data_IF_015664097176
#
_entry.id   IF_015664097176
#
_cell.length_a   1.000
_cell.length_b   1.000
_cell.length_c   1.000
_cell.angle_alpha   90.00
_cell.angle_beta   90.00
_cell.angle_gamma   90.00
#
_symmetry.space_group_name_H-M   'P 1'
#
loop_
_entity.id
_entity.type
_entity.pdbx_description
1 polymer ?
#
# COMPACT_ATOMS: atom_id res chain seq x y z
N UNK A 1 -27.24 4.66 -22.61
CA UNK A 1 -25.58 4.62 -21.44
C UNK A 1 -25.83 5.49 -20.58
N UNK A 2 -25.50 5.94 -19.57
CA UNK A 2 -25.01 6.90 -18.10
C UNK A 2 -23.91 7.13 -17.50
N UNK A 3 -23.43 8.39 -17.05
CA UNK A 3 -22.16 8.36 -16.35
C UNK A 3 -22.74 8.66 -15.16
N UNK A 4 -21.39 7.86 -14.14
CA UNK A 4 -21.45 7.93 -12.90
C UNK A 4 -19.64 8.24 -12.68
N UNK A 5 -19.80 8.87 -11.66
CA UNK A 5 -17.93 9.23 -10.95
C UNK A 5 -17.26 7.80 -10.83
N UNK A 6 -16.18 7.93 -11.33
CA UNK A 6 -15.07 6.66 -10.37
C UNK A 6 -14.45 7.25 -9.79
N UNK A 7 -13.23 6.28 -8.48
CA UNK A 7 -12.43 6.88 -7.65
C UNK A 7 -13.26 6.56 -6.17
N UNK A 8 -14.44 6.41 -6.17
CA UNK A 8 -15.18 6.54 -4.89
C UNK A 8 -15.53 4.75 -4.45
N UNK A 9 -15.25 4.01 -5.20
CA UNK A 9 -15.70 2.70 -4.46
C UNK A 9 -14.43 2.27 -4.03
N UNK A 10 -15.10 1.10 -3.12
CA UNK A 10 -13.78 0.35 -2.11
C UNK A 10 -12.65 -0.04 -2.86
N UNK A 11 -12.87 -0.65 -3.91
CA UNK A 11 -11.97 -1.64 -4.97
C UNK A 11 -11.14 -0.05 -5.57
N UNK A 12 -11.31 1.36 -5.40
CA UNK A 12 -10.16 2.07 -6.03
C UNK A 12 -9.54 2.67 -4.83
N UNK A 13 -9.31 2.07 -3.74
CA UNK A 13 -8.60 2.80 -2.99
C UNK A 13 -7.19 2.63 -2.74
N UNK A 14 -6.72 4.14 -2.95
CA UNK A 14 -5.13 4.11 -2.87
C UNK A 14 -4.15 3.51 -2.30
N UNK A 15 -4.35 4.04 -0.93
CA UNK A 15 -3.54 3.46 0.51
C UNK A 15 -4.45 2.23 0.77
N UNK A 16 -3.43 1.04 0.73
CA UNK A 16 -3.34 0.21 1.95
C UNK A 16 -4.06 0.40 2.84
N UNK A 17 -5.75 -0.28 3.14
CA UNK A 17 -6.52 -0.13 4.05
C UNK A 17 -5.84 -0.78 5.66
N UNK A 18 -5.50 0.11 6.72
CA UNK A 18 -5.28 -0.24 8.47
C UNK A 18 -6.97 -0.73 8.25
N UNK A 19 -6.76 -1.85 9.35
CA UNK A 19 -7.75 -2.78 9.62
C UNK A 19 -8.80 -1.88 10.47
N UNK A 20 -8.15 -0.46 10.73
CA UNK A 20 -8.61 0.34 12.13
C UNK A 20 -9.42 1.73 11.70
N UNK A 21 -8.97 1.71 10.22
CA UNK A 21 -9.36 2.82 9.76
C UNK A 21 -10.65 3.16 9.10
N UNK A 22 -11.48 4.38 9.25
CA UNK A 22 -12.92 4.74 9.16
C UNK A 22 -12.69 4.97 7.31
N UNK A 23 -13.63 4.43 6.72
CA UNK A 23 -13.32 4.83 5.01
C UNK A 23 -13.52 6.07 4.98
N UNK A 24 -14.71 6.91 5.70
CA UNK A 24 -14.78 8.35 5.50
C UNK A 24 -14.26 9.61 5.86
N UNK A 25 -12.55 8.97 6.41
CA UNK A 25 -11.43 9.51 6.68
C UNK A 25 -10.34 9.71 5.36
N UNK A 26 -10.62 8.55 4.56
CA UNK A 26 -9.73 7.85 3.81
C UNK A 26 -9.97 8.92 2.60
N UNK A 27 -11.69 8.68 2.02
CA UNK A 27 -11.91 9.93 0.86
C UNK A 27 -11.26 11.28 1.22
N UNK A 28 -11.66 12.10 2.20
CA UNK A 28 -11.22 13.19 2.70
C UNK A 28 -9.51 13.21 2.21
N UNK A 29 -9.18 12.93 2.95
CA UNK A 29 -7.86 12.38 2.92
C UNK A 29 -7.05 12.34 1.25
N UNK A 30 -7.38 11.10 0.30
CA UNK A 30 -7.19 11.14 -0.48
C UNK A 30 -7.62 12.41 -1.43
N UNK A 31 -9.22 13.38 -1.50
CA UNK A 31 -9.09 14.35 -1.93
C UNK A 31 -8.19 15.66 -1.96
N UNK A 32 -7.62 15.42 -0.51
CA UNK A 32 -6.51 16.73 -0.49
C UNK A 32 -5.54 16.15 -0.84
N UNK A 33 -5.05 15.37 -1.12
CA UNK A 33 -3.99 14.84 -1.11
C UNK A 33 -3.85 14.38 -2.90
N UNK A 34 -4.50 13.49 -3.09
CA UNK A 34 -4.35 13.32 -5.30
C UNK A 34 -6.05 13.32 -5.57
N UNK A 35 -6.26 14.83 -6.13
CA UNK A 35 -7.82 15.08 -6.52
C UNK A 35 -8.11 14.48 -7.65
N UNK A 36 -6.88 14.00 -8.48
CA UNK A 36 -6.98 13.59 -9.91
C UNK A 36 -7.78 11.91 -9.78
N UNK A 37 -7.59 11.52 -9.05
CA UNK A 37 -8.25 10.03 -8.41
C UNK A 37 -9.91 10.39 -9.04
N UNK A 38 -10.55 11.30 -8.35
CA UNK A 38 -11.91 11.40 -8.27
C UNK A 38 -12.44 12.10 -9.66
N UNK A 39 -10.95 12.08 -11.40
CA UNK A 39 -11.50 12.93 -12.35
C UNK A 39 -11.71 11.65 -13.00
N UNK A 40 -12.36 10.54 -12.34
CA UNK A 40 -12.51 9.50 -13.52
C UNK A 40 -14.15 9.69 -14.05
N UNK A 41 -14.31 9.29 -14.85
CA UNK A 41 -16.47 8.82 -15.00
C UNK A 41 -16.40 7.54 -15.87
N UNK A 42 -17.46 6.61 -15.58
CA UNK A 42 -17.78 5.28 -16.35
C UNK A 42 -18.67 6.21 -17.36
N UNK A 43 -18.56 5.13 -18.26
CA UNK A 43 -20.01 5.40 -19.11
C UNK A 43 -20.65 4.09 -18.68
N UNK A 44 -21.62 3.76 -18.73
CA UNK A 44 -22.43 2.57 -18.42
C UNK A 44 -23.41 2.71 -19.54
N UNK A 45 -24.07 1.12 -19.21
CA UNK A 45 -24.90 0.34 -20.43
C UNK A 45 -24.34 0.32 -22.12
N UNK A 46 -23.24 0.05 -22.13
CA UNK A 46 -22.26 -0.03 -23.67
C UNK A 46 -22.77 -1.62 -24.03
N UNK A 47 -22.80 -2.72 -23.04
CA UNK A 47 -23.30 -3.81 -23.35
C UNK A 47 -24.57 -3.92 -23.87
N UNK A 48 -25.49 -3.33 -23.67
CA UNK A 48 -26.94 -3.44 -24.64
C UNK A 48 -26.57 -2.70 -25.90
N UNK A 49 -24.99 -1.73 -26.01
CA UNK A 49 -25.43 -1.29 -27.17
C UNK A 49 -24.75 -3.07 -28.91
N UNK A 50 -25.17 -2.91 -29.89
CA UNK A 50 -24.79 -3.72 -30.52
C UNK A 50 -23.89 -2.74 -31.59
N UNK A 51 -22.35 -3.26 -32.04
CA UNK A 51 -21.86 -2.60 -32.89
C UNK A 51 -21.59 -3.20 -34.32
N UNK A 52 -21.68 -2.99 -35.20
CA UNK A 52 -21.76 -4.10 -36.55
C UNK A 52 -20.12 -4.20 -36.51
N UNK A 53 -20.18 -5.93 -37.06
CA UNK A 53 -18.42 -6.22 -36.85
C UNK A 53 -17.72 -5.63 -38.11
N UNK A 54 -16.20 -5.36 -37.90
CA UNK A 54 -15.45 -4.78 -38.85
C UNK A 54 -15.02 -3.51 -39.32
N UNK A 55 -15.91 -2.71 -37.75
CA UNK A 55 -15.87 -1.24 -37.88
C UNK A 55 -14.34 -1.12 -36.89
N UNK A 56 -13.50 -0.08 -37.89
CA UNK A 56 -11.99 0.47 -37.02
C UNK A 56 -12.55 1.64 -35.84
N UNK A 57 -13.59 2.24 -35.82
CA UNK A 57 -14.30 3.08 -34.76
C UNK A 57 -15.23 3.47 -35.12
N UNK A 58 -16.35 4.23 -33.63
CA UNK A 58 -17.07 4.72 -34.08
C UNK A 58 -17.21 5.98 -33.16
N UNK A 59 -18.15 6.99 -33.26
CA UNK A 59 -18.16 8.59 -32.48
C UNK A 59 -19.36 8.02 -31.27
N UNK A 60 -19.19 8.74 -30.63
CA UNK A 60 -19.97 8.83 -29.55
C UNK A 60 -20.45 10.38 -28.90
N UNK A 61 -21.75 10.75 -29.32
CA UNK A 61 -22.15 12.19 -29.08
C UNK A 61 -22.75 12.22 -27.84
N UNK A 62 -21.78 12.95 -26.72
CA UNK A 62 -22.76 12.93 -25.40
C UNK A 62 -23.51 14.50 -25.72
N UNK A 63 -24.58 14.45 -25.53
CA UNK A 63 -25.71 15.55 -25.68
C UNK A 63 -26.17 16.22 -24.24
N UNK A 64 -25.15 17.17 -23.94
CA UNK A 64 -25.91 18.00 -22.60
C UNK A 64 -26.98 18.80 -22.02
N UNK A 65 -27.41 18.86 -21.26
CA UNK A 65 -28.72 19.50 -20.67
C UNK A 65 -28.54 21.46 -21.04
N UNK A 66 -26.73 21.32 -20.61
CA UNK A 66 -26.50 23.17 -20.68
C UNK A 66 -25.81 23.00 -21.72
N UNK A 67 -25.50 24.65 -22.08
CA UNK A 67 -24.47 25.63 -22.81
C UNK A 67 -23.37 25.16 -22.10
N UNK A 68 -22.09 24.07 -22.96
CA UNK A 68 -20.68 24.43 -22.63
C UNK A 68 -19.98 25.58 -22.85
N UNK A 69 -19.13 25.74 -21.63
CA UNK A 69 -18.40 27.75 -21.57
C UNK A 69 -17.64 27.50 -23.08
N UNK A 70 -18.09 28.76 -23.69
CA UNK A 70 -16.85 29.15 -25.10
C UNK A 70 -15.22 29.32 -24.86
N UNK A 71 -15.12 29.35 -23.07
CA UNK A 71 -13.64 29.69 -22.67
C UNK A 71 -12.61 28.68 -22.45
N UNK A 72 -13.35 27.26 -22.44
CA UNK A 72 -13.34 26.09 -22.27
C UNK A 72 -12.25 25.89 -23.41
N UNK A 73 -11.16 25.16 -23.19
CA UNK A 73 -10.36 24.31 -24.75
C UNK A 73 -10.88 23.03 -24.60
N UNK A 74 -11.20 22.44 -25.70
CA UNK A 74 -11.09 21.35 -26.07
C UNK A 74 -9.70 20.68 -26.78
N UNK A 75 -9.21 19.76 -26.61
CA UNK A 75 -8.28 18.91 -27.12
C UNK A 75 -8.24 17.50 -27.16
N UNK A 76 -7.54 16.75 -28.16
CA UNK A 76 -7.93 15.23 -28.38
C UNK A 76 -7.15 14.61 -26.82
N UNK A 77 -6.08 15.39 -26.16
CA UNK A 77 -5.52 14.59 -24.90
C UNK A 77 -6.49 14.77 -23.94
N UNK A 78 -7.94 15.70 -23.80
CA UNK A 78 -8.38 16.00 -22.40
C UNK A 78 -9.66 14.24 -21.98
N UNK A 79 -9.55 13.43 -22.90
CA UNK A 79 -10.10 12.09 -22.11
C UNK A 79 -8.85 11.11 -22.67
N UNK A 80 -8.62 10.58 -21.71
CA UNK A 80 -7.87 9.21 -21.93
C UNK A 80 -8.31 8.11 -21.50
N UNK A 81 -8.44 7.17 -21.95
CA UNK A 81 -8.64 5.83 -21.70
C UNK A 81 -7.45 4.77 -21.11
N UNK A 82 -7.62 3.48 -20.66
CA UNK A 82 -6.60 2.57 -20.64
C UNK A 82 -5.36 3.87 -19.08
N UNK A 83 -6.16 4.65 -17.97
CA UNK A 83 -5.44 5.28 -17.55
C UNK A 83 -4.83 5.03 -15.80
N UNK A 84 -4.99 4.79 -14.92
CA UNK A 84 -4.92 4.03 -13.54
C UNK A 84 -4.11 4.73 -12.55
N UNK A 85 -4.85 5.37 -11.38
CA UNK A 85 -3.78 6.46 -10.69
C UNK A 85 -2.66 4.98 -9.99
N UNK A 86 -1.44 5.30 -9.84
CA UNK A 86 -0.24 4.42 -9.13
C UNK A 86 -0.13 5.36 -8.17
N UNK A 87 0.61 4.46 -7.02
CA UNK A 87 1.38 4.57 -5.83
C UNK A 87 2.79 4.01 -6.03
N UNK A 88 3.45 4.80 -5.32
CA UNK A 88 5.47 4.29 -5.04
C UNK A 88 5.43 3.36 -4.82
N UNK A 89 4.95 2.01 -3.97
CA UNK A 89 5.23 1.05 -3.25
C UNK A 89 5.56 -0.23 -4.03
N UNK A 90 6.85 -0.87 -3.36
CA UNK A 90 7.18 -2.20 -4.03
C UNK A 90 7.85 -3.34 -2.88
N UNK A 91 7.68 -4.08 -2.93
CA UNK A 91 7.70 -5.32 -2.31
C UNK A 91 9.47 -5.33 -2.13
N UNK A 92 9.83 -5.21 -0.53
CA UNK A 92 11.38 -5.32 -0.07
C UNK A 92 11.31 -7.14 0.11
N UNK A 93 12.62 -7.86 0.19
CA UNK A 93 12.86 -9.06 1.51
C UNK A 93 13.95 -8.15 2.14
N UNK A 94 13.54 -8.23 3.30
CA UNK A 94 14.57 -7.84 4.59
C UNK A 94 15.54 -8.83 4.78
N UNK A 95 16.62 -8.73 5.33
CA UNK A 95 17.77 -9.65 5.64
C UNK A 95 17.46 -10.31 6.64
N UNK A 96 17.58 -11.57 6.54
CA UNK A 96 17.19 -12.52 7.90
C UNK A 96 17.76 -11.62 9.10
N UNK A 97 16.80 -11.79 10.15
CA UNK A 97 16.93 -11.13 11.40
C UNK A 97 17.32 -11.82 12.32
N UNK A 98 19.02 -12.23 12.75
CA UNK A 98 19.02 -13.12 14.24
C UNK A 98 18.74 -12.43 15.45
N UNK A 99 17.93 -13.18 15.81
CA UNK A 99 17.41 -12.41 17.16
C UNK A 99 17.94 -13.69 18.65
N UNK A 100 18.50 -12.49 19.45
CA UNK A 100 19.02 -13.56 20.38
C UNK A 100 18.25 -13.22 22.23
N UNK A 101 17.60 -12.77 22.12
CA UNK A 101 16.37 -12.76 23.31
C UNK A 101 16.94 -12.04 24.12
N UNK A 102 17.91 -10.80 23.81
CA UNK A 102 18.46 -9.51 24.93
C UNK A 102 18.23 -8.36 25.02
N UNK A 103 18.13 -8.48 23.57
CA UNK A 103 17.52 -7.02 22.91
C UNK A 103 15.64 -6.93 23.15
N UNK A 104 15.36 -5.88 23.26
CA UNK A 104 13.48 -5.38 23.10
C UNK A 104 13.61 -5.32 22.36
N UNK A 105 14.01 -4.42 21.25
CA UNK A 105 13.45 -3.87 20.01
C UNK A 105 14.56 -4.06 19.01
N UNK A 106 14.43 -4.68 17.46
CA UNK A 106 15.77 -4.44 16.39
C UNK A 106 15.54 -4.08 15.47
N UNK A 107 16.39 -3.23 14.91
CA UNK A 107 16.31 -2.64 14.00
C UNK A 107 16.16 -3.14 12.82
N UNK A 108 15.45 -2.80 11.79
CA UNK A 108 15.07 -3.42 10.36
C UNK A 108 15.93 -2.78 9.58
N UNK A 109 16.44 -3.36 8.46
CA UNK A 109 16.96 -2.75 7.08
C UNK A 109 16.92 -3.05 6.10
N UNK A 110 16.46 -2.79 5.17
CA UNK A 110 16.08 -3.56 3.70
C UNK A 110 16.90 -3.75 3.50
N UNK A 111 17.82 -4.93 2.34
CA UNK A 111 18.57 -5.79 1.84
C UNK A 111 19.15 -3.89 0.82
N UNK A 112 18.17 -3.62 0.23
CA UNK A 112 18.40 -2.19 -1.10
C UNK A 112 18.88 -0.67 0.25
N UNK A 113 19.06 -0.83 0.82
CA UNK A 113 19.38 0.19 1.65
C UNK A 113 20.54 1.03 0.92
N UNK A 114 21.22 0.21 0.24
CA UNK A 114 22.74 1.06 -0.19
C UNK A 114 22.55 2.33 -1.63
N UNK A 115 20.91 2.01 -1.95
CA UNK A 115 20.77 3.01 -3.11
C UNK A 115 20.30 4.52 -2.30
N UNK A 116 20.80 4.66 -0.83
CA UNK A 116 20.07 5.51 0.06
C UNK A 116 18.84 6.54 -0.41
N UNK A 117 17.88 5.58 -0.90
CA UNK A 117 16.37 6.49 -0.75
C UNK A 117 15.34 5.44 -0.07
N UNK A 118 15.33 4.27 -0.58
CA UNK A 118 14.78 3.46 0.10
C UNK A 118 14.33 3.28 1.30
N UNK A 119 12.98 3.83 1.58
CA UNK A 119 12.40 3.40 3.16
C UNK A 119 10.95 2.28 3.28
N UNK A 120 11.12 2.08 4.93
CA UNK A 120 10.05 0.62 5.03
C UNK A 120 9.15 1.62 4.93
N UNK A 121 8.03 1.47 4.27
CA UNK A 121 6.22 1.87 4.44
C UNK A 121 5.21 1.00 5.41
N UNK A 122 5.72 -0.47 5.62
CA UNK A 122 5.50 -1.15 6.33
C UNK A 122 6.06 -2.64 6.13
N UNK A 123 5.64 -3.25 7.63
CA UNK A 123 5.86 -4.66 7.58
C UNK A 123 4.43 -5.56 7.86
N UNK A 124 4.95 -5.87 6.80
CA UNK A 124 3.78 -6.75 6.07
C UNK A 124 3.21 -8.34 6.89
N UNK A 125 4.74 -9.24 7.11
CA UNK A 125 4.39 -10.56 7.80
C UNK A 125 5.84 -10.65 8.48
N UNK A 126 5.69 -11.24 9.52
CA UNK A 126 7.27 -11.70 10.28
C UNK A 126 7.28 -12.93 10.86
N UNK A 127 7.47 -14.14 10.01
CA UNK A 127 8.12 -15.39 10.61
C UNK A 127 9.56 -16.11 10.39
N UNK A 128 9.62 -16.23 12.07
CA UNK A 128 10.46 -16.84 12.53
C UNK A 128 11.06 -18.56 12.21
N UNK A 129 12.31 -18.84 11.76
CA UNK A 129 12.97 -20.49 11.88
C UNK A 129 13.64 -20.52 13.14
N UNK A 130 13.22 -21.28 13.60
CA UNK A 130 14.05 -21.89 14.75
C UNK A 130 13.99 -23.47 14.77
N UNK A 131 14.65 -24.15 16.31
CA UNK A 131 14.43 -25.22 16.50
C UNK A 131 13.32 -26.35 16.20
N UNK A 132 12.44 -25.48 16.88
CA UNK A 132 11.24 -26.35 17.23
C UNK A 132 10.38 -25.96 15.92
N UNK A 133 10.90 -25.30 14.80
CA UNK A 133 10.21 -25.19 13.67
C UNK A 133 9.94 -23.84 13.02
N UNK A 134 9.05 -23.86 12.01
CA UNK A 134 8.08 -22.57 11.65
C UNK A 134 7.79 -21.73 12.64
N UNK A 135 7.39 -20.16 12.85
CA UNK A 135 6.78 -19.55 13.48
C UNK A 135 6.14 -18.64 13.08
N UNK A 136 4.38 -18.17 13.18
CA UNK A 136 4.49 -16.89 13.05
C UNK A 136 3.74 -16.01 14.13
N UNK A 137 4.32 -14.87 13.22
CA UNK A 137 4.17 -13.42 14.35
C UNK A 137 2.97 -12.80 14.00
N UNK A 138 1.46 -13.17 15.01
CA UNK A 138 0.87 -11.87 14.68
C UNK A 138 0.82 -10.49 15.09
N UNK A 139 0.30 -9.39 14.07
CA UNK A 139 0.25 -7.88 14.29
C UNK A 139 -0.15 -7.61 15.34
N UNK A 140 0.26 -7.35 16.74
CA UNK A 140 -0.04 -6.42 17.74
C UNK A 140 -1.62 -5.69 17.94
N UNK A 141 -1.48 -4.95 16.62
CA UNK A 141 -2.63 -4.08 15.98
C UNK A 141 -4.25 -5.00 16.20
N UNK A 142 -4.11 -6.54 15.51
CA UNK A 142 -4.77 -7.07 15.16
C UNK A 142 -5.87 -7.39 16.26
N UNK A 143 -5.39 -7.78 17.42
CA UNK A 143 -6.45 -7.77 18.78
C UNK A 143 -6.33 -7.05 19.65
N UNK A 144 -5.62 -5.50 19.77
CA UNK A 144 -5.47 -4.86 20.77
C UNK A 144 -6.84 -3.83 20.58
N UNK A 145 -7.56 -4.24 19.28
CA UNK A 145 -8.64 -3.30 18.80
C UNK A 145 -9.77 -4.10 19.44
N UNK A 146 -9.67 -5.13 20.11
CA UNK A 146 -11.53 -5.97 20.29
C UNK A 146 -11.63 -5.75 21.96
N UNK A 147 -10.75 -4.75 22.42
CA UNK A 147 -11.36 -4.03 24.08
C UNK A 147 -11.70 -5.29 24.82
N UNK A 148 -11.42 -6.53 24.95
CA UNK A 148 -11.67 -7.51 26.01
C UNK A 148 -10.36 -7.28 26.99
N UNK A 149 -10.72 -8.34 27.74
CA UNK A 149 -9.58 -8.85 28.96
C UNK A 149 -8.15 -9.43 28.77
N UNK A 150 -7.18 -8.68 28.52
CA UNK A 150 -6.04 -8.92 27.52
C UNK A 150 -5.29 -10.02 27.73
N UNK A 151 -5.24 -10.60 28.68
CA UNK A 151 -4.80 -11.68 29.32
C UNK A 151 -4.44 -13.60 28.66
N UNK A 152 -6.12 -13.60 28.19
CA UNK A 152 -6.22 -14.75 27.37
C UNK A 152 -6.12 -14.61 26.58
N UNK A 153 -6.54 -13.40 25.75
CA UNK A 153 -6.94 -13.82 23.72
C UNK A 153 -5.72 -13.31 23.14
N UNK A 154 -4.51 -12.65 23.86
CA UNK A 154 -3.30 -12.42 23.18
C UNK A 154 -2.73 -14.06 22.34
N UNK A 155 -2.17 -13.66 21.23
CA UNK A 155 -1.48 -14.86 20.41
C UNK A 155 -0.12 -14.78 21.50
N UNK A 156 -0.16 -16.18 21.13
CA UNK A 156 1.66 -16.57 21.71
C UNK A 156 2.52 -15.82 20.97
N UNK A 157 2.44 -15.85 19.99
CA UNK A 157 3.48 -14.54 19.24
C UNK A 157 2.90 -13.66 18.73
N UNK A 158 3.37 -12.38 19.02
CA UNK A 158 2.82 -11.13 18.12
C UNK A 158 4.01 -10.29 17.82
N UNK A 159 4.30 -9.25 16.83
CA UNK A 159 5.03 -8.24 17.01
C UNK A 159 4.34 -6.92 16.81
N UNK A 160 5.05 -5.95 16.90
CA UNK A 160 4.73 -4.51 16.85
C UNK A 160 5.93 -3.68 16.31
N UNK A 161 5.52 -2.41 15.03
CA UNK A 161 6.78 -1.90 14.94
C UNK A 161 6.58 -0.69 15.33
N UNK A 162 7.78 0.00 15.45
CA UNK A 162 8.26 1.24 15.80
C UNK A 162 8.53 2.18 14.64
N UNK A 163 8.30 3.45 14.03
CA UNK A 163 9.49 4.50 13.31
C UNK A 163 9.28 5.78 14.31
N UNK A 164 10.64 6.16 13.99
CA UNK A 164 11.04 6.85 14.67
C UNK A 164 12.19 7.72 13.24
N UNK A 165 11.92 8.82 13.06
CA UNK A 165 12.99 9.49 12.34
C UNK A 165 14.59 10.19 12.61
N UNK A 166 15.42 9.72 12.19
CA UNK A 166 17.00 9.28 12.15
C UNK A 166 17.90 10.43 11.87
N UNK A 167 18.50 10.76 12.53
CA UNK A 167 19.90 11.95 12.02
C UNK A 167 19.68 12.41 10.49
N UNK A 168 19.64 11.40 9.74
CA UNK A 168 19.87 11.82 8.06
C UNK A 168 18.32 12.54 8.19
N UNK A 169 17.20 12.39 8.16
CA UNK A 169 15.91 12.80 8.36
C UNK A 169 14.91 11.79 7.52
N UNK A 170 15.86 10.57 7.16
CA UNK A 170 14.71 9.67 7.28
C UNK A 170 14.25 8.68 8.25
N UNK A 171 13.49 7.93 7.69
CA UNK A 171 12.75 6.86 9.37
C UNK A 171 13.53 5.36 9.00
N UNK A 172 13.66 5.20 10.45
CA UNK A 172 14.19 3.93 11.26
C UNK A 172 13.00 3.16 11.60
N UNK A 173 12.65 2.29 11.45
CA UNK A 173 11.77 1.27 11.27
C UNK A 173 12.71 -0.02 12.54
N UNK A 174 11.82 -0.17 13.68
CA UNK A 174 12.28 -1.16 14.46
C UNK A 174 11.14 -2.31 15.25
N UNK A 175 11.48 -3.67 15.01
CA UNK A 175 10.66 -4.23 15.57
C UNK A 175 10.87 -5.16 16.99
N UNK A 176 9.83 -4.96 17.38
CA UNK A 176 9.35 -5.45 19.01
C UNK A 176 8.38 -6.81 18.49
N UNK A 177 8.90 -7.65 19.10
CA UNK A 177 8.38 -9.08 19.90
C UNK A 177 7.47 -9.52 20.98
N UNK A 178 6.96 -10.06 20.90
CA UNK A 178 5.72 -10.11 22.67
C UNK A 178 4.98 -11.19 22.47
N UNK A 179 4.68 -11.86 23.13
CA UNK A 179 3.79 -13.51 23.45
C UNK A 179 4.46 -13.96 24.57
N UNK A 180 4.03 -15.13 25.12
CA UNK A 180 3.96 -15.36 26.52
C UNK A 180 4.90 -16.44 26.06
N UNK A 181 4.69 -17.07 24.55
CA UNK A 181 5.42 -18.41 24.32
C UNK A 181 7.06 -17.70 24.13
N UNK A 182 7.09 -16.68 23.12
CA UNK A 182 8.22 -15.88 23.06
C UNK A 182 9.00 -15.46 24.10
N UNK A 183 8.33 -15.30 25.23
CA UNK A 183 9.04 -14.71 26.57
C UNK A 183 9.99 -16.25 27.29
N UNK A 184 8.72 -17.36 27.06
CA UNK A 184 9.26 -18.39 27.80
C UNK A 184 10.69 -19.34 26.82
N UNK A 185 10.59 -18.89 25.78
CA UNK A 185 11.39 -19.03 24.33
C UNK A 185 12.57 -18.34 24.27
N UNK A 186 13.00 -17.69 25.36
CA UNK A 186 13.97 -16.34 24.96
C UNK A 186 15.59 -17.16 26.16
N UNK A 187 15.39 -18.47 26.14
CA UNK A 187 16.53 -18.69 26.19
C UNK A 187 17.43 -18.53 25.15
N UNK A 188 18.80 -18.56 25.21
CA UNK A 188 19.52 -18.00 24.08
C UNK A 188 19.94 -19.20 22.82
N UNK A 189 18.80 -19.66 22.79
CA UNK A 189 18.75 -20.22 21.01
C UNK A 189 18.70 -18.92 19.79
N UNK A 190 19.25 -18.87 18.80
CA UNK A 190 19.51 -17.77 17.69
C UNK A 190 17.98 -18.35 17.17
N UNK A 191 16.93 -17.55 16.65
CA UNK A 191 15.98 -17.60 16.01
C UNK A 191 16.41 -16.59 14.82
N UNK A 192 16.05 -17.30 13.90
CA UNK A 192 16.47 -16.23 12.58
C UNK A 192 14.71 -15.74 11.81
N UNK A 193 14.46 -14.30 11.83
CA UNK A 193 13.32 -14.20 10.93
C UNK A 193 13.23 -13.71 10.10
N UNK A 194 12.56 -14.16 9.01
CA UNK A 194 12.24 -13.72 7.73
C UNK A 194 10.52 -12.26 7.69
N UNK A 195 11.03 -11.57 6.90
CA UNK A 195 10.46 -10.34 7.31
C UNK A 195 9.63 -9.82 5.50
N UNK A 196 8.42 -9.78 5.62
CA UNK A 196 7.93 -9.07 4.09
C UNK A 196 7.50 -8.03 4.31
N UNK A 197 8.32 -7.08 3.82
CA UNK A 197 8.32 -5.46 4.23
C UNK A 197 7.75 -4.97 2.55
N UNK A 198 6.89 -4.18 2.77
CA UNK A 198 6.78 -2.74 1.77
C UNK A 198 7.50 -1.80 1.89
N UNK A 199 7.87 -1.33 1.03
CA UNK A 199 9.19 -0.40 1.02
C UNK A 199 8.63 0.63 -0.17
N UNK A 200 8.92 2.03 -0.10
CA UNK A 200 8.60 3.34 -0.94
C UNK A 200 10.04 4.28 -0.73
N UNK A 201 10.02 4.93 -1.79
CA UNK A 201 11.19 6.16 -1.92
C UNK A 201 10.93 6.92 -1.09
N UNK A 202 11.45 7.75 -0.14
CA UNK A 202 11.83 8.50 0.54
C UNK A 202 12.28 10.38 -0.15
N UNK A 203 13.81 10.15 0.71
CA UNK A 203 14.27 11.47 0.10
C UNK A 203 14.52 11.32 -1.42
N UNK A 204 14.07 11.31 -2.30
CA UNK A 204 14.11 11.51 -3.69
C UNK A 204 13.88 12.68 -4.16
N UNK A 205 14.53 13.57 -4.95
CA UNK A 205 13.88 14.82 -5.77
C UNK A 205 12.81 14.30 -6.44
N UNK A 206 11.86 15.45 -6.19
CA UNK A 206 10.60 15.06 -6.43
C UNK A 206 10.62 15.42 -8.53
N UNK A 207 11.10 15.44 -8.79
CA UNK A 207 11.75 15.54 -10.24
C UNK A 207 12.44 14.44 -10.71
N UNK A 208 12.99 13.25 -9.75
CA UNK A 208 13.27 12.01 -10.64
C UNK A 208 12.53 11.20 -10.81
N UNK A 209 11.29 11.01 -9.88
CA UNK A 209 10.56 10.46 -10.22
C UNK A 209 9.21 10.83 -11.01
N UNK A 210 9.28 12.30 -11.78
CA UNK A 210 8.52 12.64 -12.98
C UNK A 210 8.81 11.94 -14.14
N UNK A 211 10.25 11.77 -14.33
CA UNK A 211 10.81 11.16 -15.43
C UNK A 211 10.63 9.38 -15.79
N UNK A 212 10.24 8.87 -14.57
CA UNK A 212 9.70 7.54 -14.24
C UNK A 212 7.90 7.35 -14.79
N UNK A 213 8.05 7.31 -16.15
CA UNK A 213 7.01 7.01 -16.76
C UNK A 213 6.76 5.98 -16.92
N UNK A 214 5.43 5.13 -16.08
CA UNK A 214 4.96 3.68 -16.18
C UNK A 214 4.04 3.95 -17.70
N UNK A 215 4.09 3.78 -18.76
CA UNK A 215 3.44 3.60 -20.14
C UNK A 215 3.79 2.24 -20.37
N UNK A 216 3.88 1.18 -19.80
CA UNK A 216 4.06 -0.58 -19.80
C UNK A 216 3.35 -1.24 -19.10
N UNK A 217 1.93 -1.42 -19.38
CA UNK A 217 2.01 -2.86 -18.02
C UNK A 217 2.73 -4.16 -19.02
N UNK A 218 3.47 -4.19 -17.50
CA UNK A 218 4.37 -5.99 -17.82
C UNK A 218 3.43 -6.80 -17.23
N UNK A 219 3.10 -7.98 -18.08
CA UNK A 219 2.08 -9.11 -17.67
C UNK A 219 3.02 -9.74 -16.30
N UNK A 220 1.97 -9.73 -15.05
CA UNK A 220 2.37 -10.24 -13.99
C UNK A 220 2.66 -12.13 -14.52
N UNK A 221 3.65 -12.71 -14.89
CA UNK A 221 3.46 -14.35 -15.13
C UNK A 221 2.95 -15.33 -13.56
#
# INVERSE_FOLDING_TARGET
GWFSPGGFAEEDRLWPKGDSAFSGYQLLLEYFTFREKFMFVHLNGLENVSLPAGISGFDLEVVLSQSWPADLPVTDDALCLHCVPVINLFTLEADPLIINGLESEYLLRPKRLQDGYTEIYSVDAVTGSGRTGSAEYVPFTSFRHRGGMLRHDAPERYYHTRVKRGVTGMYDTWLILGGQRWEADRMPERETLSLRITGTNGQLPRRALQSTLLDRCEQVL
#
